data_IF_314283823890
#
_entry.id   IF_314283823890
#
_cell.length_a   1.000
_cell.length_b   1.000
_cell.length_c   1.000
_cell.angle_alpha   90.00
_cell.angle_beta   90.00
_cell.angle_gamma   90.00
#
_symmetry.space_group_name_H-M   'P 1'
#
loop_
_entity.id
_entity.type
_entity.pdbx_description
1 polymer ?
#
# COMPACT_ATOMS: atom_id res chain seq x y z
N UNK A 1 9.52 -14.27 9.22
CA UNK A 1 11.47 -15.44 9.17
C UNK A 1 11.38 -14.21 7.52
N UNK A 2 12.56 -13.53 7.48
CA UNK A 2 12.50 -13.11 5.99
C UNK A 2 13.08 -14.12 4.82
N UNK A 3 12.35 -14.12 3.55
CA UNK A 3 12.46 -14.89 2.30
C UNK A 3 14.31 -14.92 2.14
N UNK A 4 14.66 -13.69 2.29
CA UNK A 4 16.02 -13.34 2.06
C UNK A 4 17.47 -14.21 2.90
N UNK A 5 17.21 -14.54 3.84
CA UNK A 5 17.86 -15.34 4.85
C UNK A 5 17.81 -16.82 4.02
N UNK A 6 16.84 -17.66 4.20
CA UNK A 6 16.84 -18.89 3.31
C UNK A 6 17.75 -19.01 2.58
N UNK A 7 18.45 -18.65 1.50
CA UNK A 7 19.14 -18.79 0.57
C UNK A 7 20.55 -18.98 0.82
N UNK A 8 21.23 -18.04 2.13
CA UNK A 8 22.44 -18.12 1.97
C UNK A 8 22.86 -19.04 3.46
N UNK A 9 21.44 -19.49 4.42
CA UNK A 9 22.13 -21.04 5.07
C UNK A 9 22.74 -22.25 4.40
N UNK A 10 22.24 -22.48 2.95
CA UNK A 10 22.24 -23.70 2.40
C UNK A 10 24.11 -24.40 2.31
N UNK A 11 24.76 -23.45 2.39
CA UNK A 11 26.35 -23.26 2.40
C UNK A 11 27.08 -24.28 3.54
N UNK A 12 26.44 -24.38 4.73
CA UNK A 12 27.11 -25.29 5.71
C UNK A 12 26.24 -26.41 6.16
N UNK A 13 26.93 -27.22 5.34
CA UNK A 13 26.42 -28.88 5.88
C UNK A 13 27.81 -28.75 6.81
N UNK A 14 27.24 -29.58 8.26
CA UNK A 14 27.57 -30.60 8.58
C UNK A 14 26.44 -31.80 9.19
N UNK A 15 26.16 -33.24 9.23
CA UNK A 15 25.74 -33.88 9.93
C UNK A 15 26.17 -34.25 11.16
N UNK A 16 24.76 -35.20 11.83
CA UNK A 16 25.46 -36.22 13.18
C UNK A 16 23.98 -36.35 13.62
N UNK A 17 23.33 -37.49 14.58
CA UNK A 17 22.14 -38.21 14.29
C UNK A 17 21.53 -38.28 15.57
N UNK A 18 19.92 -38.58 15.59
CA UNK A 18 19.18 -38.88 16.60
C UNK A 18 19.58 -39.07 18.03
N UNK A 19 18.49 -38.29 18.91
CA UNK A 19 18.61 -38.75 20.15
C UNK A 19 16.91 -38.39 20.73
N UNK A 20 16.46 -39.58 21.13
CA UNK A 20 15.34 -39.63 21.96
C UNK A 20 14.28 -38.53 22.44
N UNK A 21 12.96 -38.93 21.86
CA UNK A 21 11.86 -38.82 22.62
C UNK A 21 11.63 -38.84 24.24
N UNK A 22 11.63 -37.11 25.16
CA UNK A 22 11.54 -37.08 26.06
C UNK A 22 10.18 -35.98 26.06
N UNK A 23 9.15 -37.12 26.13
CA UNK A 23 7.65 -36.30 26.85
C UNK A 23 7.87 -35.42 27.85
N UNK A 24 7.91 -34.15 28.15
CA UNK A 24 7.33 -33.33 29.22
C UNK A 24 6.57 -32.34 29.20
N UNK A 25 5.55 -33.07 29.71
CA UNK A 25 3.98 -32.07 30.50
C UNK A 25 4.90 -30.71 30.11
N UNK A 26 4.03 -29.26 30.03
CA UNK A 26 3.30 -27.66 30.30
C UNK A 26 2.40 -27.80 30.00
N UNK A 27 1.35 -27.98 30.33
CA UNK A 27 -0.04 -26.83 30.39
C UNK A 27 0.07 -25.65 30.27
N UNK A 28 0.57 -25.03 29.04
CA UNK A 28 0.13 -23.53 28.63
C UNK A 28 -1.02 -23.79 28.20
N UNK A 29 -2.02 -23.56 29.01
CA UNK A 29 -3.06 -22.32 28.59
C UNK A 29 -2.95 -21.28 27.65
N UNK A 30 -2.36 -21.06 26.66
CA UNK A 30 -2.43 -19.78 25.72
C UNK A 30 -3.90 -19.29 25.82
N UNK A 31 -4.03 -18.38 26.76
CA UNK A 31 -5.13 -17.06 26.89
C UNK A 31 -4.78 -16.61 25.10
N UNK A 32 -5.83 -17.21 24.45
CA UNK A 32 -6.34 -16.37 22.94
C UNK A 32 -6.22 -15.25 23.27
N UNK A 33 -5.13 -14.53 23.64
CA UNK A 33 -5.40 -12.50 23.55
C UNK A 33 -5.88 -12.42 22.40
N UNK A 34 -7.21 -12.14 22.75
CA UNK A 34 -7.95 -11.56 21.30
C UNK A 34 -7.64 -10.26 21.55
N UNK A 35 -7.10 -10.04 20.94
CA UNK A 35 -5.78 -8.83 20.42
C UNK A 35 -6.14 -8.17 19.28
N UNK A 36 -7.49 -7.40 18.71
CA UNK A 36 -7.82 -6.06 18.96
C UNK A 36 -9.17 -6.22 17.72
N UNK A 37 -9.83 -5.16 18.41
CA UNK A 37 -10.95 -4.68 17.88
C UNK A 37 -10.27 -4.25 16.72
N UNK A 38 -10.76 -4.86 15.58
CA UNK A 38 -10.76 -4.12 14.36
C UNK A 38 -11.72 -2.95 14.33
N UNK A 39 -10.78 -1.88 14.38
CA UNK A 39 -12.00 -0.43 14.25
C UNK A 39 -12.08 -0.40 12.75
N UNK A 40 -13.22 -0.71 12.19
CA UNK A 40 -13.67 -0.26 10.94
C UNK A 40 -13.24 0.83 9.99
N UNK A 41 -12.32 0.55 9.17
CA UNK A 41 -12.17 1.41 8.54
C UNK A 41 -12.67 2.52 8.17
N UNK A 42 -12.46 4.20 8.39
CA UNK A 42 -13.72 4.87 8.46
C UNK A 42 -13.86 5.18 7.07
N UNK A 43 -13.28 4.67 5.64
CA UNK A 43 -13.27 4.90 4.03
C UNK A 43 -13.68 3.78 3.67
N UNK A 44 -14.43 2.54 4.31
CA UNK A 44 -14.61 0.84 3.95
C UNK A 44 -15.79 1.25 3.10
N UNK A 45 -16.05 0.48 2.03
CA UNK A 45 -16.95 0.86 0.87
C UNK A 45 -17.39 2.13 0.79
N UNK A 46 -16.98 3.24 0.31
CA UNK A 46 -17.18 4.69 0.55
C UNK A 46 -16.90 4.27 -1.00
N UNK A 47 -17.86 4.74 -1.66
CA UNK A 47 -17.68 5.36 -3.49
C UNK A 47 -16.91 6.39 -3.73
N UNK A 48 -16.43 6.72 -4.83
CA UNK A 48 -15.91 8.30 -5.53
C UNK A 48 -16.67 9.62 -5.11
N UNK A 49 -18.06 8.62 -5.40
CA UNK A 49 -19.04 10.03 -5.32
C UNK A 49 -18.90 10.69 -3.68
N UNK A 50 -18.99 10.03 -3.37
CA UNK A 50 -19.27 9.88 -1.73
C UNK A 50 -17.93 10.65 -1.03
N UNK A 51 -16.77 10.24 -1.52
CA UNK A 51 -15.77 10.63 -0.61
C UNK A 51 -14.95 12.25 -1.79
N UNK A 52 -15.90 12.35 -2.66
CA UNK A 52 -15.75 13.71 -3.69
C UNK A 52 -16.84 14.62 -2.70
N UNK A 53 -18.28 14.51 -2.01
CA UNK A 53 -19.05 14.92 -1.71
C UNK A 53 -18.32 15.28 0.18
N UNK A 54 -17.68 14.06 0.66
CA UNK A 54 -17.21 14.57 1.86
C UNK A 54 -16.03 15.52 1.72
N UNK A 55 -15.59 16.15 0.34
CA UNK A 55 -14.50 16.76 0.02
C UNK A 55 -14.95 18.03 -0.16
N UNK A 56 -16.09 18.27 -0.87
CA UNK A 56 -16.94 19.65 -1.06
C UNK A 56 -17.68 19.93 0.06
N UNK A 57 -17.79 18.58 0.96
CA UNK A 57 -18.59 19.42 2.56
C UNK A 57 -17.61 19.90 3.67
N UNK A 58 -16.10 19.49 3.17
CA UNK A 58 -14.76 20.43 4.18
C UNK A 58 -14.86 19.49 4.89
N UNK A 59 -15.65 17.94 4.72
CA UNK A 59 -15.33 16.92 6.05
C UNK A 59 -13.59 15.89 6.08
N UNK A 60 -13.41 16.10 4.35
CA UNK A 60 -12.21 15.79 4.36
C UNK A 60 -11.31 16.17 3.64
N UNK A 61 -10.17 16.81 3.20
CA UNK A 61 -8.80 16.91 2.03
C UNK A 61 -8.91 15.30 1.31
N UNK A 62 -8.23 16.19 0.16
CA UNK A 62 -7.67 15.14 -0.64
C UNK A 62 -6.62 14.33 0.47
N UNK A 63 -5.62 15.09 0.78
CA UNK A 63 -4.52 14.58 1.35
C UNK A 63 -4.63 13.59 2.90
N UNK A 64 -5.98 13.71 3.59
CA UNK A 64 -6.34 13.23 4.28
C UNK A 64 -6.92 11.89 3.51
N UNK A 65 -7.38 11.69 2.66
CA UNK A 65 -8.03 10.60 2.10
C UNK A 65 -6.81 9.83 2.01
N UNK A 66 -5.93 10.49 1.61
CA UNK A 66 -4.37 9.60 0.76
C UNK A 66 -3.84 9.25 2.58
N UNK A 67 -3.84 10.10 3.40
CA UNK A 67 -3.44 9.03 4.67
C UNK A 67 -3.79 8.11 5.19
N UNK A 68 -5.19 8.50 5.60
CA UNK A 68 -6.35 7.21 5.68
C UNK A 68 -5.78 6.04 4.83
N UNK A 69 -5.36 6.42 3.70
CA UNK A 69 -5.19 5.06 3.14
C UNK A 69 -4.23 4.36 3.24
N UNK A 70 -3.01 5.32 3.19
CA UNK A 70 -1.52 4.94 3.48
C UNK A 70 -1.17 4.26 5.36
N UNK A 71 -1.95 4.49 6.03
CA UNK A 71 -2.14 4.13 7.46
C UNK A 71 -3.06 2.37 7.34
N UNK A 72 -3.87 2.54 6.21
CA UNK A 72 -4.43 1.21 6.18
C UNK A 72 -3.92 0.45 5.49
N UNK A 73 -2.59 0.43 4.49
CA UNK A 73 -2.02 -0.44 3.76
C UNK A 73 -0.67 -0.83 4.85
N UNK A 74 -0.04 0.32 5.97
CA UNK A 74 0.26 -0.12 7.30
C UNK A 74 -0.36 -1.11 7.86
N UNK A 75 -1.32 -0.99 7.96
CA UNK A 75 -2.06 -2.11 8.74
C UNK A 75 -2.25 -3.24 8.97
N UNK A 76 -2.24 -3.80 7.46
CA UNK A 76 -3.04 -4.71 6.83
C UNK A 76 -2.07 -5.14 5.70
N UNK A 77 -1.48 -4.46 4.88
CA UNK A 77 -0.74 -4.58 3.96
C UNK A 77 1.30 -5.21 4.77
N UNK A 78 1.76 -4.45 5.32
CA UNK A 78 3.00 -4.12 5.59
C UNK A 78 3.48 -4.92 6.44
N UNK A 79 3.01 -5.36 7.38
CA UNK A 79 2.79 -6.30 8.74
C UNK A 79 3.09 -7.89 8.19
N UNK A 80 3.78 -8.12 9.45
CA UNK A 80 4.40 -9.81 9.41
C UNK A 80 3.33 -10.87 9.14
N UNK A 81 2.97 -11.34 7.55
CA UNK A 81 2.11 -11.96 7.30
C UNK A 81 1.10 -11.28 7.01
N UNK A 82 0.63 -10.09 6.61
CA UNK A 82 -0.24 -9.30 5.33
C UNK A 82 -0.23 -9.34 4.54
N UNK A 83 -1.04 -8.93 3.78
CA UNK A 83 -1.67 -9.18 2.37
C UNK A 83 -0.74 -9.05 1.53
N UNK A 84 0.56 -8.05 1.56
CA UNK A 84 1.56 -8.21 0.78
C UNK A 84 1.41 -7.91 -0.54
N UNK A 85 0.10 -7.17 -0.99
CA UNK A 85 -0.67 -6.27 -2.35
C UNK A 85 -0.25 -5.00 -2.64
N UNK A 86 0.39 -4.64 -2.26
CA UNK A 86 1.47 -3.20 -2.19
C UNK A 86 2.85 -3.33 -2.49
N UNK A 87 2.92 -2.93 -4.14
CA UNK A 87 4.26 -3.63 -4.14
C UNK A 87 5.25 -1.88 -3.96
N UNK A 88 5.04 -0.98 -4.19
CA UNK A 88 5.94 0.32 -3.88
C UNK A 88 4.93 1.51 -4.09
N UNK A 89 5.17 2.41 -2.86
CA UNK A 89 4.18 3.58 -2.64
C UNK A 89 5.10 4.71 -2.91
N UNK A 90 3.82 5.67 -4.03
CA UNK A 90 4.33 7.06 -4.99
C UNK A 90 5.07 7.76 -2.89
N UNK A 91 6.25 8.15 -3.39
CA UNK A 91 6.67 8.85 -2.68
C UNK A 91 5.97 10.48 -2.54
N UNK A 92 5.58 10.96 -3.54
CA UNK A 92 4.94 12.56 -3.96
C UNK A 92 3.50 12.22 -3.66
N UNK A 93 2.70 11.28 -3.42
CA UNK A 93 0.98 11.16 -3.03
C UNK A 93 0.65 12.26 -2.39
N UNK A 94 1.44 12.40 -1.62
CA UNK A 94 0.76 13.86 -0.23
C UNK A 94 0.67 14.92 -0.91
N UNK A 95 2.07 15.28 -1.36
CA UNK A 95 2.62 16.39 -2.03
C UNK A 95 1.32 16.89 -3.11
N UNK A 96 1.14 15.78 -3.88
CA UNK A 96 -0.29 15.77 -4.79
C UNK A 96 -1.14 16.18 -5.24
N UNK A 97 -1.52 15.20 -3.79
CA UNK A 97 -3.18 15.55 -3.01
C UNK A 97 -3.01 16.73 -1.94
N UNK A 98 -2.07 17.51 -1.79
CA UNK A 98 -1.83 18.82 -1.44
C UNK A 98 -1.91 19.81 -2.53
N UNK A 99 -1.30 19.80 -3.48
CA UNK A 99 -1.69 21.03 -4.66
C UNK A 99 -3.30 20.36 -5.19
N UNK A 100 -3.64 19.34 -5.48
CA UNK A 100 -5.20 19.18 -5.79
C UNK A 100 -6.00 19.53 -4.07
N UNK A 101 -5.75 19.98 -3.40
CA UNK A 101 -6.49 20.77 -2.25
C UNK A 101 -6.30 21.70 -2.60
N UNK A 102 -5.00 22.50 -2.56
CA UNK A 102 -4.55 23.89 -3.24
C UNK A 102 -6.00 24.21 -4.57
N UNK A 103 -5.64 23.24 -5.63
CA UNK A 103 -7.04 23.57 -6.50
C UNK A 103 -8.28 23.42 -6.63
N UNK A 104 -8.83 22.72 -5.28
CA UNK A 104 -9.90 22.85 -5.23
C UNK A 104 -10.47 24.20 -4.08
N UNK A 105 -9.32 24.63 -3.30
CA UNK A 105 -9.75 25.80 -2.71
C UNK A 105 -9.71 26.90 -3.41
N UNK A 106 -9.14 27.02 -4.25
CA UNK A 106 -8.94 28.06 -5.86
C UNK A 106 -10.13 27.84 -6.55
N UNK A 107 -11.19 26.89 -6.65
CA UNK A 107 -12.23 26.75 -7.41
C UNK A 107 -12.30 25.80 -8.96
N UNK A 108 -11.09 25.08 -8.44
CA UNK A 108 -10.46 24.68 -9.71
C UNK A 108 -10.71 23.17 -9.81
N UNK A 109 -11.63 22.57 -10.17
CA UNK A 109 -11.90 20.73 -9.79
C UNK A 109 -11.52 20.89 -11.30
N UNK A 110 -11.04 19.60 -11.71
CA UNK A 110 -10.58 19.13 -13.05
C UNK A 110 -11.45 17.67 -12.91
N UNK A 111 -12.35 17.00 -12.24
CA UNK A 111 -13.69 16.40 -12.72
C UNK A 111 -13.95 15.33 -11.32
N UNK A 112 -14.56 14.42 -11.53
CA UNK A 112 -15.42 13.58 -10.60
C UNK A 112 -14.11 12.79 -9.95
N UNK A 113 -12.30 12.59 -10.51
CA UNK A 113 -11.41 11.96 -9.75
C UNK A 113 -10.47 13.03 -9.19
N UNK A 114 -10.74 14.61 -8.92
CA UNK A 114 -10.13 15.40 -8.67
C UNK A 114 -9.64 14.99 -6.89
N UNK A 115 -8.93 14.77 -6.58
CA UNK A 115 -8.33 14.33 -5.44
C UNK A 115 -8.30 13.16 -4.91
N UNK A 116 -8.51 12.25 -5.69
CA UNK A 116 -9.25 10.20 -5.13
C UNK A 116 -7.77 9.80 -5.26
N UNK A 117 -7.26 9.20 -4.25
CA UNK A 117 -6.06 8.24 -4.47
C UNK A 117 -6.93 7.23 -5.45
N UNK A 118 -5.96 6.54 -6.32
CA UNK A 118 -5.79 5.37 -7.02
C UNK A 118 -4.78 4.28 -6.88
N UNK A 119 -4.74 3.27 -7.01
CA UNK A 119 -3.26 2.26 -7.49
C UNK A 119 -3.70 1.56 -8.64
N UNK A 120 -2.49 1.37 -9.15
CA UNK A 120 -2.37 0.85 -10.78
C UNK A 120 -1.37 -0.34 -10.50
N UNK A 121 -1.69 -1.04 -11.13
CA UNK A 121 -0.80 -2.46 -11.68
C UNK A 121 0.54 -1.90 -11.82
N UNK A 122 1.54 -2.73 -11.34
CA UNK A 122 2.89 -2.61 -11.43
C UNK A 122 3.67 -2.89 -13.29
N UNK A 123 3.08 -3.17 -13.99
CA UNK A 123 2.99 -3.47 -15.29
C UNK A 123 2.80 -1.71 -16.20
N UNK A 124 1.97 -1.09 -15.35
CA UNK A 124 2.10 0.15 -16.31
C UNK A 124 2.80 1.24 -15.80
N UNK A 125 3.28 1.69 -16.97
CA UNK A 125 4.30 2.94 -16.53
C UNK A 125 3.76 4.10 -16.11
N UNK A 126 4.86 4.20 -15.00
CA UNK A 126 4.27 6.11 -14.24
C UNK A 126 5.36 6.93 -14.47
N UNK A 127 5.70 7.86 -14.07
CA UNK A 127 6.74 8.77 -14.93
C UNK A 127 6.95 9.43 -13.39
N UNK A 128 6.81 8.51 -12.47
CA UNK A 128 6.77 8.63 -10.77
C UNK A 128 8.64 8.43 -10.70
N UNK A 129 8.38 8.78 -9.18
CA UNK A 129 9.97 8.10 -8.02
C UNK A 129 9.52 6.67 -7.84
N UNK A 130 9.10 5.81 -8.86
CA UNK A 130 8.74 4.59 -8.99
C UNK A 130 9.01 3.84 -10.01
N UNK A 131 9.15 1.98 -9.61
CA UNK A 131 9.63 1.25 -10.28
C UNK A 131 8.24 0.67 -11.44
N UNK A 132 9.02 0.59 -12.42
CA UNK A 132 7.52 -0.68 -13.40
C UNK A 132 7.94 -1.55 -13.89
N UNK A 133 7.94 -2.51 -12.43
CA UNK A 133 9.02 -4.17 -12.30
C UNK A 133 8.16 -5.22 -13.41
N UNK A 134 6.76 -4.84 -13.71
CA UNK A 134 5.90 -6.23 -13.71
C UNK A 134 6.33 -7.48 -12.65
N UNK A 135 6.22 -7.15 -11.61
CA UNK A 135 6.43 -8.03 -10.46
C UNK A 135 7.82 -8.64 -11.08
N UNK A 136 8.71 -8.78 -12.24
CA UNK A 136 9.71 -9.67 -12.24
C UNK A 136 10.97 -8.80 -11.74
N UNK A 137 12.32 -9.94 -10.91
CA UNK A 137 13.25 -9.85 -10.32
C UNK A 137 14.02 -8.93 -11.22
N UNK A 138 13.87 -9.05 -13.02
CA UNK A 138 14.76 -8.48 -14.11
C UNK A 138 14.72 -7.50 -13.91
N UNK A 139 13.23 -6.91 -14.08
CA UNK A 139 13.29 -4.96 -14.38
C UNK A 139 13.11 -4.13 -13.10
N UNK A 140 14.01 -5.11 -11.40
CA UNK A 140 14.01 -3.73 -10.77
C UNK A 140 15.23 -3.04 -10.99
N UNK A 141 14.80 -1.92 -10.37
CA UNK A 141 15.10 -0.54 -10.88
C UNK A 141 15.01 0.16 -12.02
N UNK A 142 13.66 -0.73 -13.09
CA UNK A 142 13.31 0.03 -14.27
C UNK A 142 12.47 1.71 -13.63
N UNK A 143 12.90 2.45 -14.17
CA UNK A 143 12.09 3.74 -13.90
C UNK A 143 11.57 4.05 -14.78
N UNK A 144 9.90 4.17 -15.25
CA UNK A 144 9.84 4.80 -16.47
C UNK A 144 9.75 6.21 -16.74
N UNK A 145 10.35 6.52 -17.74
CA UNK A 145 10.41 8.13 -18.51
C UNK A 145 9.43 8.82 -18.57
N UNK A 146 8.44 7.90 -18.74
CA UNK A 146 7.21 8.94 -19.62
C UNK A 146 5.62 8.13 -19.19
N UNK A 147 4.71 8.71 -18.37
CA UNK A 147 3.46 7.99 -18.21
C UNK A 147 2.85 7.19 -19.63
N UNK A 148 2.17 6.14 -19.05
CA UNK A 148 1.13 5.40 -19.92
C UNK A 148 0.06 6.22 -20.40
N UNK A 149 -0.91 6.06 -21.34
CA UNK A 149 -1.93 7.22 -22.12
C UNK A 149 -2.79 7.26 -20.51
N UNK A 150 -2.78 6.24 -20.36
CA UNK A 150 -3.95 5.89 -19.35
C UNK A 150 -3.78 6.81 -17.76
N UNK A 151 -2.41 6.91 -17.29
CA UNK A 151 -1.89 7.41 -15.88
C UNK A 151 -2.10 9.19 -16.47
N UNK A 152 -1.69 9.37 -17.79
CA UNK A 152 -1.84 10.70 -18.13
C UNK A 152 -3.01 11.13 -17.86
N UNK A 153 -4.17 10.37 -18.60
CA UNK A 153 -6.04 10.86 -18.74
C UNK A 153 -6.38 10.84 -17.17
N UNK A 154 -5.56 10.16 -15.80
CA UNK A 154 -6.01 9.97 -14.81
C UNK A 154 -5.29 10.90 -14.20
N UNK A 155 -4.03 11.52 -14.20
CA UNK A 155 -4.33 12.64 -13.56
C UNK A 155 -4.43 14.32 -14.16
N UNK A 156 -4.84 14.53 -15.66
CA UNK A 156 -5.41 15.39 -16.27
C UNK A 156 -7.10 15.76 -15.47
N UNK A 157 -7.74 14.22 -15.35
CA UNK A 157 -8.61 14.30 -14.44
C UNK A 157 -8.70 14.81 -12.81
N UNK A 158 -7.21 14.47 -11.97
CA UNK A 158 -7.46 14.97 -11.11
C UNK A 158 -6.96 13.97 -9.67
N UNK A 159 -6.83 12.95 -10.55
CA UNK A 159 -6.52 11.51 -9.22
C UNK A 159 -4.73 11.68 -8.92
N UNK A 160 -4.84 11.41 -7.47
CA UNK A 160 -3.72 11.10 -6.68
C UNK A 160 -3.17 9.34 -7.20
#
# INVERSE_FOLDING_TARGET
MKRRNFIQLTALGTAVPLVSLTSCVSEDTSEIKSGKSSLTFILEEKTVAELQKAMEEGKYTSRKICELYLERIKEVDEIDGGLNSVLELNPDALSIADELDKERAASKIRGPLHGIPIMVKDNIDTADKMMTTAGALALVGNIASKDAIIIKKLREAGAV
#
